data_IF_394114165691
#
_entry.id   IF_394114165691
#
_cell.length_a   1.000
_cell.length_b   1.000
_cell.length_c   1.000
_cell.angle_alpha   90.00
_cell.angle_beta   90.00
_cell.angle_gamma   90.00
#
_symmetry.space_group_name_H-M   'P 1'
#
loop_
_entity.id
_entity.type
_entity.pdbx_description
1 polymer ?
#
# COMPACT_ATOMS: atom_id res chain seq x y z
N UNK A 1 -8.08 20.55 -2.30
CA UNK A 1 -6.49 20.11 -1.63
C UNK A 1 -5.74 18.40 -2.01
N UNK A 2 -4.23 18.57 -2.18
CA UNK A 2 -3.61 17.61 -2.76
C UNK A 2 -3.47 16.67 -1.49
N UNK A 3 -3.85 14.87 -2.06
CA UNK A 3 -3.53 14.60 -0.52
C UNK A 3 -1.94 13.87 -0.79
N UNK A 4 -1.49 13.62 0.29
CA UNK A 4 -0.06 12.83 0.08
C UNK A 4 -0.13 11.53 0.52
N UNK A 5 -0.71 11.12 1.37
CA UNK A 5 -1.06 9.92 1.60
C UNK A 5 -1.23 9.47 3.23
N UNK A 6 -1.29 8.55 4.11
CA UNK A 6 -1.83 8.78 5.86
C UNK A 6 -0.66 7.70 5.99
N UNK A 7 -0.60 7.88 7.57
CA UNK A 7 0.59 7.41 8.73
C UNK A 7 -0.65 5.69 8.97
N UNK A 8 0.10 5.20 8.86
CA UNK A 8 0.16 3.17 9.26
C UNK A 8 1.42 3.31 10.59
N UNK A 9 0.75 3.33 11.54
CA UNK A 9 1.36 3.45 12.65
C UNK A 9 2.81 4.46 12.63
N UNK A 10 3.60 4.26 12.81
CA UNK A 10 5.13 5.29 12.95
C UNK A 10 5.54 5.28 11.55
N UNK A 11 5.02 4.78 10.11
CA UNK A 11 4.80 4.59 8.50
C UNK A 11 4.43 5.40 7.65
N UNK A 12 4.77 6.37 6.55
CA UNK A 12 4.10 7.13 6.22
C UNK A 12 3.78 6.10 5.02
N UNK A 13 2.67 5.97 4.43
CA UNK A 13 2.05 5.36 3.08
C UNK A 13 1.62 6.34 2.22
N UNK A 14 1.77 6.49 0.67
CA UNK A 14 1.91 7.73 0.06
C UNK A 14 0.82 7.10 -0.61
N UNK A 15 -0.23 8.14 -0.96
CA UNK A 15 -1.42 8.32 -1.72
C UNK A 15 -1.63 7.27 -3.39
N UNK A 16 -0.44 7.92 -4.35
CA UNK A 16 -0.33 6.91 -4.99
C UNK A 16 -0.30 5.33 -4.83
N UNK A 17 0.28 5.25 -3.80
CA UNK A 17 0.74 3.68 -3.52
C UNK A 17 -0.97 3.17 -3.04
N UNK A 18 -1.59 3.72 -2.35
CA UNK A 18 -2.90 3.47 -1.79
C UNK A 18 -3.70 3.37 -2.95
N UNK A 19 -3.85 4.34 -4.08
CA UNK A 19 -4.43 4.05 -5.04
C UNK A 19 -4.11 3.29 -6.43
N UNK A 20 -3.05 2.40 -6.29
CA UNK A 20 -2.08 1.91 -6.99
C UNK A 20 -2.80 0.57 -6.57
N UNK A 21 -2.30 0.23 -5.14
CA UNK A 21 -3.33 -1.17 -4.75
C UNK A 21 -4.38 -1.70 -4.13
N UNK A 22 -5.66 -0.58 -4.62
CA UNK A 22 -6.74 -0.27 -4.34
C UNK A 22 -7.38 -1.15 -5.85
N UNK A 23 -6.38 -0.26 -7.08
CA UNK A 23 -6.77 -0.99 -7.97
C UNK A 23 -6.53 -2.54 -8.89
N UNK A 24 -5.26 -2.62 -7.81
CA UNK A 24 -5.10 -3.86 -8.23
C UNK A 24 -5.83 -5.06 -7.36
N UNK A 25 -6.34 -4.59 -6.06
CA UNK A 25 -7.20 -5.36 -5.21
C UNK A 25 -8.33 -5.27 -6.82
N UNK A 26 -8.93 -4.34 -7.16
CA UNK A 26 -10.22 -4.13 -7.78
C UNK A 26 -10.18 -5.51 -9.02
N UNK A 27 -9.02 -5.25 -9.23
CA UNK A 27 -8.88 -6.51 -10.58
C UNK A 27 -8.21 -7.58 -10.63
N UNK A 28 -8.28 -7.85 -9.16
CA UNK A 28 -8.28 -9.53 -8.93
C UNK A 28 -6.19 -9.87 -8.67
N UNK A 29 -5.40 -8.66 -8.47
CA UNK A 29 -4.19 -9.18 -8.89
C UNK A 29 -3.90 -9.76 -7.51
N UNK A 30 -2.35 -10.64 -7.61
CA UNK A 30 -2.55 -10.60 -6.02
C UNK A 30 -1.09 -10.16 -5.79
N UNK A 31 0.11 -9.93 -7.05
CA UNK A 31 1.24 -9.54 -7.08
C UNK A 31 1.61 -8.44 -7.87
N UNK A 32 2.13 -7.47 -7.69
CA UNK A 32 2.19 -6.91 -8.59
C UNK A 32 3.75 -5.55 -7.93
N UNK A 33 4.56 -5.65 -8.96
CA UNK A 33 5.95 -4.68 -8.86
C UNK A 33 5.64 -3.30 -9.81
N UNK A 34 5.73 -1.96 -9.26
CA UNK A 34 5.78 -0.79 -9.85
C UNK A 34 6.91 0.16 -9.31
N UNK A 35 7.25 1.23 -9.90
CA UNK A 35 8.07 2.49 -9.56
C UNK A 35 6.80 3.60 -8.98
N UNK A 36 6.72 3.91 -7.76
CA UNK A 36 5.89 5.14 -7.29
C UNK A 36 6.10 6.46 -7.89
N UNK A 37 5.46 7.62 -7.61
CA UNK A 37 6.04 8.83 -7.87
C UNK A 37 7.13 9.28 -6.94
N UNK A 38 7.97 8.78 -5.95
CA UNK A 38 8.86 8.87 -5.05
C UNK A 38 10.15 8.73 -5.97
N UNK A 39 9.80 7.93 -7.03
CA UNK A 39 10.73 7.20 -7.63
C UNK A 39 11.63 5.42 -7.04
N UNK A 40 11.08 5.50 -6.32
CA UNK A 40 11.17 4.11 -5.60
C UNK A 40 10.11 2.93 -6.20
N UNK A 41 10.94 1.42 -5.94
CA UNK A 41 10.25 0.32 -6.69
C UNK A 41 8.68 -0.02 -5.22
N UNK A 42 7.99 -0.17 -5.45
CA UNK A 42 7.40 -0.62 -4.24
C UNK A 42 6.71 -2.31 -4.75
N UNK A 43 6.43 -2.73 -4.48
CA UNK A 43 5.94 -4.34 -4.23
C UNK A 43 4.97 -4.88 -3.43
N UNK A 44 3.48 -5.30 -3.66
CA UNK A 44 2.12 -5.85 -3.18
C UNK A 44 2.03 -7.07 -3.47
N UNK A 45 2.29 -7.57 -2.10
CA UNK A 45 1.75 -8.97 -2.39
C UNK A 45 0.14 -9.67 -1.39
N UNK A 46 -0.44 -10.00 -1.98
CA UNK A 46 -2.01 -10.66 -1.31
C UNK A 46 -2.01 -11.94 -1.55
N UNK A 47 -2.39 -12.80 0.00
CA UNK A 47 -2.63 -13.82 0.35
C UNK A 47 -4.44 -14.01 0.39
N UNK A 48 -5.30 -14.25 -0.50
CA UNK A 48 -6.47 -14.12 -0.52
C UNK A 48 -7.21 -15.13 0.46
N UNK A 49 -6.47 -16.27 1.14
CA UNK A 49 -6.79 -17.47 1.86
C UNK A 49 -6.85 -16.89 3.47
N UNK A 50 -5.93 -16.29 3.77
CA UNK A 50 -6.13 -15.49 5.00
C UNK A 50 -5.91 -14.17 4.94
N UNK A 51 -6.76 -13.21 3.65
CA UNK A 51 -6.51 -11.79 3.63
C UNK A 51 -5.12 -10.84 4.19
N UNK A 52 -4.37 -11.82 4.44
CA UNK A 52 -3.04 -11.00 4.06
C UNK A 52 -2.62 -10.03 3.29
N UNK A 53 -2.17 -8.61 3.73
CA UNK A 53 -2.08 -7.84 2.58
C UNK A 53 -0.16 -7.82 2.66
N UNK A 54 0.47 -7.45 1.82
CA UNK A 54 1.98 -6.91 2.06
C UNK A 54 1.94 -5.67 1.29
N UNK A 55 2.52 -4.78 1.70
CA UNK A 55 3.36 -3.61 0.74
C UNK A 55 4.60 -3.21 1.01
N UNK A 56 5.49 -3.07 0.52
CA UNK A 56 6.86 -2.99 0.36
C UNK A 56 7.17 -1.63 -0.28
N UNK A 57 8.50 -1.64 0.18
CA UNK A 57 8.95 -0.41 -0.68
C UNK A 57 10.51 -0.74 -0.39
N UNK A 58 11.30 -0.29 -1.99
CA UNK A 58 12.40 -0.79 -1.83
C UNK A 58 13.20 0.59 -2.58
N UNK A 59 14.11 1.62 -1.30
CA UNK A 59 14.96 1.95 -1.73
C UNK A 59 16.64 1.97 -2.19
N UNK A 60 16.65 1.12 -1.52
CA UNK A 60 18.41 0.65 -1.96
C UNK A 60 18.47 -0.46 -3.15
N UNK A 61 18.07 -0.47 -4.36
CA UNK A 61 17.95 -1.63 -5.09
C UNK A 61 17.38 -2.96 -4.98
N UNK A 62 17.86 -3.89 -3.72
CA UNK A 62 17.37 -5.03 -3.35
C UNK A 62 16.97 -5.31 -1.95
N UNK A 63 17.92 -4.02 -1.24
CA UNK A 63 17.34 -4.01 0.25
C UNK A 63 15.80 -3.79 0.70
N UNK A 64 14.88 -4.08 1.07
CA UNK A 64 13.82 -3.76 1.94
C UNK A 64 14.08 -2.80 2.40
N UNK A 65 13.18 -1.30 2.39
CA UNK A 65 13.40 -0.24 3.32
C UNK A 65 12.35 -0.23 4.63
N UNK A 66 11.21 -0.01 3.90
CA UNK A 66 9.93 0.17 4.40
C UNK A 66 8.85 -1.33 4.38
N UNK A 67 8.29 -1.83 5.08
CA UNK A 67 7.10 -2.40 4.97
C UNK A 67 5.81 -1.95 5.36
N UNK A 68 4.73 -2.48 5.12
CA UNK A 68 3.08 -2.07 5.77
C UNK A 68 2.76 -3.35 5.59
N UNK A 69 2.80 -3.97 6.72
CA UNK A 69 2.22 -5.43 7.38
C UNK A 69 0.92 -5.17 7.44
N UNK A 70 -0.19 -5.43 7.05
CA UNK A 70 -1.65 -5.70 7.08
C UNK A 70 -1.80 -7.46 7.17
N UNK A 71 -2.20 -7.60 8.13
CA UNK A 71 -2.06 -9.26 8.75
C UNK A 71 -3.67 -9.64 8.28
N UNK A 72 -4.61 -8.48 8.34
CA UNK A 72 -5.97 -8.90 7.57
C UNK A 72 -6.28 -8.05 6.48
N UNK A 73 -7.65 -7.95 6.09
CA UNK A 73 -8.19 -7.50 4.82
C UNK A 73 -8.51 -6.21 5.44
N UNK A 74 -9.25 -6.82 7.06
CA UNK A 74 -9.92 -5.60 7.39
C UNK A 74 -8.68 -4.48 7.85
N UNK A 75 -8.06 -4.76 8.79
CA UNK A 75 -6.51 -3.64 8.89
C UNK A 75 -6.38 -2.69 7.67
N UNK A 76 -6.35 -3.64 6.34
CA UNK A 76 -6.61 -3.01 5.36
C UNK A 76 -7.62 -1.67 4.83
N UNK A 77 -8.83 -1.90 5.00
CA UNK A 77 -10.12 -1.57 5.07
C UNK A 77 -9.86 -0.32 5.72
N UNK A 78 -9.49 -0.48 7.29
CA UNK A 78 -9.39 0.29 8.19
C UNK A 78 -8.63 1.67 7.79
N UNK A 79 -7.16 1.27 7.15
CA UNK A 79 -6.13 2.58 6.15
C UNK A 79 -6.85 3.51 5.19
N UNK A 80 -7.65 2.25 4.22
CA UNK A 80 -8.27 2.94 3.21
C UNK A 80 -9.18 3.62 3.26
N UNK A 81 -10.12 3.25 4.88
CA UNK A 81 -11.33 4.06 5.32
C UNK A 81 -10.66 5.96 5.71
N UNK A 82 -9.43 5.52 6.17
CA UNK A 82 -8.58 6.49 6.77
C UNK A 82 -8.33 7.69 5.71
N UNK A 83 -7.58 7.17 4.64
CA UNK A 83 -7.52 8.01 3.15
C UNK A 83 -8.44 8.49 2.29
N UNK A 84 -9.80 7.33 2.34
CA UNK A 84 -10.90 8.14 1.73
C UNK A 84 -11.63 9.61 2.39
N UNK A 85 -11.36 9.63 3.91
CA UNK A 85 -11.82 10.78 4.47
C UNK A 85 -10.76 11.71 4.38
N UNK A 86 -9.63 11.39 3.98
CA UNK A 86 -9.40 12.94 3.71
C UNK A 86 -9.27 13.50 2.74
N UNK A 87 -9.84 12.65 1.38
CA UNK A 87 -10.25 13.07 0.09
C UNK A 87 -11.89 14.31 0.04
N UNK A 88 -12.46 13.94 0.76
CA UNK A 88 -13.51 15.36 1.39
C UNK A 88 -13.34 16.38 1.39
#
# INVERSE_FOLDING_TARGET
MKREGIMVGEKFLPADIIEHVLNLRRLGVQKDIWKGYDGYSWMYTCMPECGYIDIVCYRGGLQQDISFDFGTSAAWSVAVDEYLKLLD
#
